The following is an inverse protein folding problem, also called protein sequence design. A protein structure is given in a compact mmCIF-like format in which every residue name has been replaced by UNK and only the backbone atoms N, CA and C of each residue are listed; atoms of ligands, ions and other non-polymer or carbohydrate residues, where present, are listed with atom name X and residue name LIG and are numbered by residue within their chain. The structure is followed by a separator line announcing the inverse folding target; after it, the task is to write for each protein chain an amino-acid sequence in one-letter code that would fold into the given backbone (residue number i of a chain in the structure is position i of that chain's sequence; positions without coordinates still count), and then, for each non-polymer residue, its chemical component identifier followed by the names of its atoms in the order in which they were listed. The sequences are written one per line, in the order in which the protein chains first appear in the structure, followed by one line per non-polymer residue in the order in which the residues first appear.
data_IF_202997142696
#
_entry.id   IF_202997142696
#
_cell.length_a   1.000
_cell.length_b   1.000
_cell.length_c   1.000
_cell.angle_alpha   90.00
_cell.angle_beta   90.00
_cell.angle_gamma   90.00
#
_symmetry.space_group_name_H-M   'P 1'
#
loop_
_entity.id
_entity.type
_entity.pdbx_description
1 polymer ?
#
# COMPACT_ATOMS: atom_id res chain seq x y z
N UNK A 1 8.81 4.05 -27.39
CA UNK A 1 8.09 3.73 -26.17
C UNK A 1 9.78 3.17 -25.13
N UNK A 2 10.00 4.21 -24.39
CA UNK A 2 11.07 3.76 -23.50
C UNK A 2 11.39 2.19 -23.40
N UNK A 3 12.44 1.70 -23.07
CA UNK A 3 12.70 0.57 -22.82
C UNK A 3 11.91 0.35 -20.86
N UNK A 4 12.01 -1.30 -20.47
CA UNK A 4 11.54 -1.10 -19.46
C UNK A 4 12.49 -0.62 -18.11
N UNK A 5 13.31 -1.13 -18.53
CA UNK A 5 14.80 -0.82 -17.45
C UNK A 5 14.95 0.48 -17.01
N UNK A 6 14.75 1.54 -18.52
CA UNK A 6 14.30 2.99 -18.08
C UNK A 6 14.00 3.44 -17.52
N UNK A 7 12.45 3.15 -17.80
CA UNK A 7 10.85 3.41 -17.38
C UNK A 7 11.54 3.16 -15.62
N UNK A 8 11.92 1.70 -15.04
CA UNK A 8 11.77 1.57 -13.70
C UNK A 8 13.30 2.68 -13.27
N UNK A 9 14.56 2.65 -14.33
CA UNK A 9 15.26 4.00 -13.38
C UNK A 9 15.04 5.22 -13.11
N UNK A 10 13.82 6.19 -14.19
CA UNK A 10 13.22 7.04 -13.69
C UNK A 10 12.12 7.14 -12.71
N UNK A 11 11.23 5.99 -12.93
CA UNK A 11 10.47 6.18 -11.82
C UNK A 11 11.21 5.78 -10.33
N UNK A 12 12.25 5.13 -9.91
CA UNK A 12 12.76 5.09 -8.60
C UNK A 12 13.68 6.01 -8.31
N UNK A 13 13.99 6.83 -9.08
CA UNK A 13 14.98 8.20 -9.49
C UNK A 13 13.82 9.06 -8.55
N UNK A 14 12.68 9.03 -9.04
CA UNK A 14 11.44 10.34 -9.09
C UNK A 14 10.58 9.98 -7.91
N UNK A 15 10.73 8.73 -7.45
CA UNK A 15 10.01 8.01 -5.75
C UNK A 15 11.22 8.47 -4.99
N UNK A 16 12.44 8.45 -5.07
CA UNK A 16 13.82 8.72 -4.26
C UNK A 16 13.43 10.15 -3.93
N UNK A 17 13.51 11.01 -4.87
CA UNK A 17 13.21 12.25 -4.73
C UNK A 17 12.20 12.76 -3.90
N UNK A 18 10.92 12.79 -3.86
CA UNK A 18 9.96 12.32 -3.55
C UNK A 18 9.48 12.08 -1.62
N UNK A 19 10.28 11.18 -1.58
CA UNK A 19 10.44 10.71 -0.41
C UNK A 19 11.33 11.42 0.55
N UNK A 20 12.31 11.91 -0.14
CA UNK A 20 13.36 13.03 0.50
C UNK A 20 12.25 14.21 0.80
N UNK A 21 11.63 14.65 0.02
CA UNK A 21 10.62 15.54 0.62
C UNK A 21 9.90 15.49 1.54
N UNK A 22 9.27 14.37 1.53
CA UNK A 22 8.21 13.62 2.30
C UNK A 22 8.94 13.89 3.56
N UNK A 23 10.06 13.21 3.86
CA UNK A 23 10.51 13.12 5.38
C UNK A 23 11.50 14.29 5.24
N UNK A 24 11.95 15.63 5.15
CA UNK A 24 11.88 16.80 5.39
C UNK A 24 10.60 17.27 5.95
N UNK A 25 9.12 16.97 6.11
CA UNK A 25 8.00 17.34 6.52
C UNK A 25 7.42 15.93 7.42
N UNK A 26 7.61 15.00 7.90
CA UNK A 26 7.48 14.15 8.01
C UNK A 26 7.77 13.91 9.92
N UNK A 27 6.90 13.33 10.55
CA UNK A 27 6.89 13.06 12.29
C UNK A 27 7.97 12.36 12.34
N UNK A 28 8.72 12.11 13.65
CA UNK A 28 9.87 11.23 13.93
C UNK A 28 9.65 9.81 13.58
N UNK A 29 8.26 8.96 13.90
CA UNK A 29 7.54 8.19 13.74
C UNK A 29 7.76 7.68 12.89
N UNK A 30 7.30 8.32 11.50
CA UNK A 30 7.64 8.22 10.13
C UNK A 30 8.81 8.23 9.45
N UNK A 31 9.78 8.54 9.86
CA UNK A 31 11.21 8.67 9.46
C UNK A 31 11.65 7.44 9.08
N UNK A 32 11.96 6.59 10.13
CA UNK A 32 11.99 4.91 9.49
C UNK A 32 11.89 4.46 8.28
N UNK A 33 10.22 4.30 8.51
CA UNK A 33 10.06 3.98 7.41
C UNK A 33 10.59 4.36 6.05
N UNK A 34 10.06 5.80 5.88
CA UNK A 34 10.79 7.25 4.93
C UNK A 34 12.10 6.35 4.64
N UNK A 35 13.13 6.29 5.52
CA UNK A 35 14.32 6.25 4.71
C UNK A 35 14.25 4.56 4.45
N UNK A 36 13.65 3.97 5.08
CA UNK A 36 13.70 2.38 4.27
C UNK A 36 13.22 2.40 3.04
N UNK A 37 12.13 3.00 2.65
CA UNK A 37 11.65 3.26 1.10
C UNK A 37 12.48 4.02 0.38
N UNK A 38 13.39 4.93 0.80
CA UNK A 38 14.13 5.52 0.17
C UNK A 38 15.52 4.72 -0.21
N UNK A 39 15.69 3.79 0.65
CA UNK A 39 16.96 3.07 0.28
C UNK A 39 16.44 2.14 -0.81
N UNK A 40 15.52 1.61 -0.51
CA UNK A 40 14.84 0.22 -1.28
C UNK A 40 14.33 0.74 -3.07
N UNK A 41 14.16 2.55 -3.22
CA UNK A 41 13.95 3.11 -3.91
C UNK A 41 15.45 3.17 -4.64
N UNK A 42 16.67 3.32 -4.43
CA UNK A 42 18.27 3.90 -4.24
C UNK A 42 18.39 2.75 -5.34
N UNK A 43 18.44 1.60 -4.53
CA UNK A 43 18.97 -0.09 -4.70
C UNK A 43 18.29 -0.42 -6.21
N UNK A 44 17.10 -0.14 -6.19
CA UNK A 44 16.23 -0.51 -7.50
C UNK A 44 16.40 0.24 -8.58
N UNK A 45 16.92 1.58 -8.03
CA UNK A 45 17.94 2.90 -9.76
C UNK A 45 19.36 2.05 -9.95
N UNK A 46 19.77 1.97 -9.09
CA UNK A 46 21.62 1.08 -9.07
C UNK A 46 21.15 0.04 -9.82
N UNK A 47 20.59 -1.36 -9.54
CA UNK A 47 20.12 -2.19 -10.24
C UNK A 47 19.79 -2.09 -11.76
N UNK A 48 18.72 -0.99 -11.87
CA UNK A 48 18.30 -1.07 -13.38
C UNK A 48 19.21 -0.16 -13.78
N UNK A 49 19.88 0.49 -13.70
CA UNK A 49 20.98 1.78 -13.88
C UNK A 49 22.52 0.39 -14.54
N UNK A 50 22.40 -0.48 -13.26
CA UNK A 50 23.88 -1.40 -13.84
C UNK A 50 23.08 -2.17 -15.17
N UNK A 51 21.56 -2.72 -15.01
CA UNK A 51 21.39 -3.41 -16.32
C UNK A 51 21.57 -3.03 -17.72
N UNK A 52 21.62 -1.88 -17.06
CA UNK A 52 21.18 -0.52 -18.87
C UNK A 52 22.75 -0.50 -18.77
N UNK A 53 24.37 -0.53 -18.34
CA UNK A 53 25.09 -0.48 -18.45
C UNK A 53 25.43 -1.79 -19.14
N UNK A 54 25.13 -2.95 -18.50
CA UNK A 54 25.80 -4.41 -18.44
C UNK A 54 24.49 -5.10 -18.06
N UNK A 55 24.27 -5.52 -19.36
CA UNK A 55 22.63 -6.35 -19.27
C UNK A 55 23.42 -8.26 -18.85
N UNK A 56 24.71 -8.33 -18.80
CA UNK A 56 25.20 -9.51 -18.79
C UNK A 56 25.48 -9.98 -16.97
N UNK A 57 26.43 -8.38 -16.27
CA UNK A 57 26.53 -8.72 -15.20
C UNK A 57 25.05 -8.34 -14.22
N UNK A 58 24.11 -7.42 -14.81
CA UNK A 58 22.86 -7.90 -14.01
C UNK A 58 22.30 -9.30 -14.12
N UNK A 59 22.21 -9.96 -15.35
CA UNK A 59 21.87 -10.83 -15.35
C UNK A 59 22.31 -12.11 -14.50
N UNK A 60 23.77 -12.19 -13.73
CA UNK A 60 24.65 -12.76 -13.00
C UNK A 60 24.19 -12.58 -11.77
N UNK A 61 24.16 -11.51 -11.36
CA UNK A 61 23.90 -10.98 -9.92
C UNK A 61 22.58 -11.36 -9.45
N UNK A 62 21.69 -11.91 -10.41
CA UNK A 62 20.29 -12.57 -10.14
C UNK A 62 20.12 -13.69 -10.44
N UNK A 63 21.02 -14.52 -11.24
CA UNK A 63 21.43 -15.79 -11.75
C UNK A 63 21.96 -16.10 -10.05
N UNK A 64 22.53 -16.06 -9.55
CA UNK A 64 23.22 -16.03 -8.14
C UNK A 64 22.39 -16.34 -7.02
N UNK A 65 20.98 -15.20 -7.31
CA UNK A 65 19.96 -15.06 -6.40
C UNK A 65 19.26 -16.14 -5.89
N UNK A 66 19.53 -17.03 -7.44
CA UNK A 66 18.50 -18.19 -7.14
C UNK A 66 18.51 -19.34 -6.05
N UNK A 67 19.18 -18.84 -4.50
CA UNK A 67 18.87 -19.55 -3.73
C UNK A 67 17.99 -19.20 -2.71
N UNK A 68 16.50 -19.82 -3.16
CA UNK A 68 15.14 -18.66 -2.49
C UNK A 68 15.29 -17.85 -1.76
N UNK A 69 14.00 -16.37 -2.43
CA UNK A 69 13.42 -16.00 -1.82
C UNK A 69 12.94 -16.63 -0.42
N UNK A 70 13.70 -16.28 0.83
CA UNK A 70 12.91 -16.87 1.91
C UNK A 70 11.61 -16.90 1.29
N UNK A 71 10.33 -17.28 1.96
CA UNK A 71 9.14 -17.71 1.70
C UNK A 71 8.75 -16.48 2.75
N UNK A 72 8.25 -15.51 1.90
CA UNK A 72 7.34 -14.10 2.40
C UNK A 72 6.13 -15.27 3.16
N UNK A 73 5.82 -15.47 4.02
CA UNK A 73 4.59 -15.51 4.50
C UNK A 73 3.62 -14.48 3.21
N UNK A 74 2.88 -14.75 2.36
CA UNK A 74 1.74 -13.69 2.41
C UNK A 74 1.17 -13.64 3.60
N UNK A 75 0.94 -12.22 3.41
CA UNK A 75 0.58 -11.10 4.45
C UNK A 75 -1.02 -11.95 4.72
N UNK A 76 -1.80 -12.62 5.88
CA UNK A 76 -2.60 -13.24 5.84
C UNK A 76 -3.97 -12.28 5.60
N UNK A 77 -5.34 -12.70 4.92
CA UNK A 77 -5.98 -11.84 4.42
C UNK A 77 -6.54 -10.98 5.20
N UNK A 78 -6.63 -9.89 5.16
CA UNK A 78 -6.84 -8.57 5.89
C UNK A 78 -7.84 -8.93 6.92
N UNK A 79 -8.07 -9.47 8.36
CA UNK A 79 -8.98 -10.07 9.27
C UNK A 79 -9.78 -9.17 9.50
N UNK A 80 -10.63 -8.05 8.98
CA UNK A 80 -11.38 -7.26 8.32
C UNK A 80 -12.76 -8.17 9.05
N UNK A 81 -13.12 -8.43 10.07
CA UNK A 81 -14.28 -8.89 10.49
C UNK A 81 -14.71 -7.90 11.31
N UNK A 82 -15.94 -6.97 10.43
CA UNK A 82 -16.66 -5.98 10.87
C UNK A 82 -16.99 -6.45 12.45
N UNK A 83 -17.34 -5.87 13.13
CA UNK A 83 -17.71 -6.24 14.62
C UNK A 83 -19.22 -6.76 14.37
N UNK A 84 -19.58 -7.52 14.52
CA UNK A 84 -21.12 -8.24 14.11
C UNK A 84 -21.51 -7.90 15.66
N UNK A 85 -22.59 -6.21 15.30
CA UNK A 85 -22.82 -5.83 16.22
C UNK A 85 -24.50 -6.81 16.39
N UNK A 86 -24.46 -7.40 17.36
CA UNK A 86 -26.24 -8.31 17.75
C UNK A 86 -27.12 -7.37 17.23
N UNK A 87 -27.90 -8.00 16.21
CA UNK A 87 -29.46 -7.07 15.58
C UNK A 87 -29.84 -7.03 17.29
N UNK A 88 -29.83 -5.58 17.71
CA UNK A 88 -30.73 -5.35 18.88
C UNK A 88 -32.24 -5.72 18.41
N UNK A 89 -32.88 -6.17 19.61
CA UNK A 89 -34.46 -6.59 19.52
C UNK A 89 -35.33 -5.43 19.18
N UNK A 90 -36.46 -5.54 18.15
CA UNK A 90 -36.71 -4.74 17.03
C UNK A 90 -37.82 -3.83 18.94
N UNK A 91 -37.79 -2.60 18.43
CA UNK A 91 -37.78 -1.24 19.45
C UNK A 91 -39.16 -1.37 19.42
N UNK A 92 -40.40 -1.54 20.23
CA UNK A 92 -41.26 -1.78 20.26
C UNK A 92 -42.20 -0.36 19.85
N UNK A 93 -42.96 -0.58 18.62
CA UNK A 93 -43.62 1.01 18.35
C UNK A 93 -44.25 1.68 19.92
N UNK A 94 -43.74 3.13 19.94
CA UNK A 94 -44.33 3.95 20.55
C UNK A 94 -45.81 4.09 20.77
N UNK A 95 -46.82 3.73 22.27
CA UNK A 95 -48.00 4.15 21.91
C UNK A 95 -48.11 5.38 22.25
N UNK A 96 -49.09 5.86 20.75
CA UNK A 96 -49.24 7.01 20.54
C UNK A 96 -50.58 7.05 20.83
N UNK A 97 -51.35 7.45 21.76
CA UNK A 97 -52.73 8.04 22.17
C UNK A 97 -53.14 8.94 21.28
N UNK A 98 -54.31 9.09 20.84
CA UNK A 98 -54.83 10.59 20.12
C UNK A 98 -54.65 11.02 18.87
N UNK A 99 -56.33 10.90 18.32
CA UNK A 99 -56.61 11.77 17.20
C UNK A 99 -57.54 11.84 16.57
N UNK A 100 -59.18 11.77 17.11
CA UNK A 100 -60.10 11.99 16.29
C UNK A 100 -60.08 12.69 14.65
N UNK A 101 -60.44 13.07 14.05
CA UNK A 101 -61.35 13.96 12.89
C UNK A 101 -61.78 13.22 11.54
N UNK A 102 -62.61 13.14 11.61
CA UNK A 102 -63.60 13.50 9.74
C UNK A 102 -63.15 12.94 8.58
N UNK A 103 -64.16 12.25 8.19
CA UNK A 103 -65.13 12.24 7.32
C UNK A 103 -65.27 12.09 6.14
N UNK A 104 -67.02 11.10 5.69
CA UNK A 104 -67.09 11.45 4.18
C UNK A 104 -66.66 10.63 3.25
N UNK A 105 -66.86 10.03 1.79
CA UNK A 105 -68.14 9.52 1.82
C UNK A 105 -68.75 8.53 1.63
#
# INVERSE_FOLDING_TARGET
MPDLLELIAERTQTQAQELERVRAMAPEEAQAGLARAQEVCQRGHEAAMSALMDPQVFRQRYQHREGMPDEVEPPGPPTDVPPVTPPSPPTPPPGGRGGKHHGGW
#
